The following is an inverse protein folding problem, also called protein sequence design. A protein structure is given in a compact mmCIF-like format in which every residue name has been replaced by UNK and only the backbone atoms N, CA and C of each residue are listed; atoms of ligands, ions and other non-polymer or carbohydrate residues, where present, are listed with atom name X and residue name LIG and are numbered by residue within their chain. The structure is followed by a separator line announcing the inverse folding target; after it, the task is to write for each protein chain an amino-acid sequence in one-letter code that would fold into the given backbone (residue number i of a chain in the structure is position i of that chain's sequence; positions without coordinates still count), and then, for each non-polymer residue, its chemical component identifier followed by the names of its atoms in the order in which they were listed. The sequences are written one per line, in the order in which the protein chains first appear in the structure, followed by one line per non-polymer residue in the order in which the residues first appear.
data_IF_262610105575
#
_entry.id   IF_262610105575
#
_cell.length_a   1.000
_cell.length_b   1.000
_cell.length_c   1.000
_cell.angle_alpha   90.00
_cell.angle_beta   90.00
_cell.angle_gamma   90.00
#
_symmetry.space_group_name_H-M   'P 1'
#
loop_
_entity.id
_entity.type
_entity.pdbx_description
1 polymer ?
#
# COMPACT_ATOMS: atom_id res chain seq x y z
N UNK A 1 13.60 -20.40 -18.49
CA UNK A 1 13.78 -18.51 -18.83
C UNK A 1 12.17 -17.67 -19.08
N UNK A 2 11.73 -16.94 -17.86
CA UNK A 2 10.07 -17.10 -17.90
C UNK A 2 9.90 -15.41 -18.45
N UNK A 3 9.36 -14.72 -19.56
CA UNK A 3 9.10 -13.96 -19.97
C UNK A 3 8.46 -12.46 -18.93
N UNK A 4 8.81 -11.37 -18.84
CA UNK A 4 8.01 -10.93 -18.08
C UNK A 4 6.83 -10.66 -18.65
N UNK A 5 5.58 -10.57 -18.17
CA UNK A 5 3.90 -10.15 -18.41
C UNK A 5 4.13 -8.87 -18.75
N UNK A 6 4.21 -8.41 -20.07
CA UNK A 6 4.01 -6.66 -20.39
C UNK A 6 2.19 -6.57 -20.59
N UNK A 7 2.04 -5.91 -18.86
CA UNK A 7 0.41 -4.99 -19.73
C UNK A 7 0.10 -3.92 -20.86
N UNK A 8 -0.15 -4.09 -21.73
CA UNK A 8 -0.26 -3.24 -22.74
C UNK A 8 -1.19 -1.30 -22.28
N UNK A 9 -0.62 -0.52 -22.03
CA UNK A 9 -1.40 0.78 -21.32
C UNK A 9 -0.04 1.69 -20.89
N UNK A 10 1.04 1.14 -20.05
CA UNK A 10 1.67 1.78 -19.46
C UNK A 10 3.28 2.34 -20.11
N UNK A 11 2.43 3.84 -20.62
CA UNK A 11 3.89 4.34 -21.20
C UNK A 11 4.28 5.37 -19.85
N UNK A 12 5.60 4.40 -19.37
CA UNK A 12 6.83 5.41 -18.03
C UNK A 12 6.63 7.13 -18.93
N UNK A 13 5.88 7.87 -17.44
CA UNK A 13 6.55 9.19 -17.39
C UNK A 13 5.44 9.83 -16.05
N UNK A 14 6.03 9.86 -14.78
CA UNK A 14 6.02 10.38 -13.85
C UNK A 14 5.49 9.68 -12.53
N UNK A 15 5.45 8.18 -12.49
CA UNK A 15 5.21 7.68 -11.15
C UNK A 15 6.51 6.70 -11.11
N UNK A 16 7.02 7.21 -10.28
CA UNK A 16 8.79 6.30 -9.92
C UNK A 16 7.98 5.09 -9.85
N UNK A 17 8.65 3.64 -10.30
CA UNK A 17 8.10 2.55 -9.91
C UNK A 17 8.29 2.52 -8.43
N UNK A 18 7.64 1.82 -7.27
CA UNK A 18 7.26 1.42 -6.52
C UNK A 18 7.50 -0.09 -6.80
N UNK A 19 8.58 -0.27 -5.95
CA UNK A 19 8.70 -2.73 -6.17
C UNK A 19 7.54 -3.14 -5.72
N UNK A 20 7.02 -3.80 -6.56
CA UNK A 20 5.84 -5.22 -5.82
C UNK A 20 6.61 -5.11 -3.95
N UNK A 21 7.42 -6.20 -4.33
CA UNK A 21 8.47 -6.27 -2.96
C UNK A 21 7.87 -5.29 -1.91
N UNK A 22 8.01 -3.86 -2.12
CA UNK A 22 7.98 -2.69 -1.13
C UNK A 22 6.75 -2.92 -0.73
N UNK A 23 5.58 -2.66 -1.62
CA UNK A 23 4.27 -2.84 -1.57
C UNK A 23 3.58 -3.72 -0.53
N UNK A 24 4.28 -5.22 -1.37
CA UNK A 24 3.41 -6.58 -0.60
C UNK A 24 4.22 -6.36 1.18
N UNK A 25 5.33 -5.37 1.47
CA UNK A 25 5.23 -5.21 2.95
C UNK A 25 5.00 -4.14 3.16
N UNK A 26 4.32 -3.17 2.81
CA UNK A 26 3.47 -2.27 3.54
C UNK A 26 1.58 -2.72 3.37
N UNK A 27 1.64 -3.54 2.29
CA UNK A 27 0.43 -3.70 2.91
C UNK A 27 0.24 -5.22 4.56
N UNK A 28 0.77 -6.36 4.44
CA UNK A 28 1.37 -6.34 5.48
C UNK A 28 1.76 -5.79 6.99
N UNK A 29 2.77 -4.88 6.68
CA UNK A 29 2.39 -3.99 7.82
C UNK A 29 0.75 -3.30 8.25
N UNK A 30 -0.08 -2.67 7.55
CA UNK A 30 -0.82 -2.23 7.52
C UNK A 30 -1.94 -3.02 8.08
N UNK A 31 -2.09 -4.44 7.69
CA UNK A 31 -2.85 -5.85 8.39
C UNK A 31 -2.42 -6.04 9.57
N UNK A 32 -0.53 -5.75 9.86
CA UNK A 32 -0.15 -6.42 11.29
C UNK A 32 -1.26 -5.06 12.06
N UNK A 33 -1.19 -3.70 11.86
CA UNK A 33 -1.50 -3.18 12.29
C UNK A 33 -3.07 -3.02 12.97
N UNK A 34 -3.98 -3.54 11.73
CA UNK A 34 -5.61 -3.33 11.76
C UNK A 34 -5.93 -4.72 12.66
N UNK A 35 -5.09 -5.26 12.74
CA UNK A 35 -4.92 -6.72 14.07
C UNK A 35 -4.65 -6.25 15.40
N UNK A 36 -3.49 -5.40 15.68
CA UNK A 36 -3.32 -5.02 16.49
C UNK A 36 -4.16 -4.11 17.05
N UNK A 37 -4.69 -2.99 16.75
CA UNK A 37 -5.43 -1.95 17.45
C UNK A 37 -6.80 -1.62 16.92
N UNK A 38 -7.29 -2.42 16.27
CA UNK A 38 -9.02 -2.35 15.92
C UNK A 38 -9.69 -3.87 15.98
N UNK A 39 -8.82 -5.26 16.10
CA UNK A 39 -9.13 -6.51 16.49
C UNK A 39 -9.37 -7.18 15.12
N UNK A 40 -10.62 -7.79 15.45
CA UNK A 40 -11.31 -8.43 14.30
C UNK A 40 -11.67 -7.84 13.51
N UNK A 41 -10.97 -6.96 12.57
CA UNK A 41 -11.33 -6.55 11.09
C UNK A 41 -11.90 -7.40 9.78
N UNK A 42 -12.93 -7.17 9.54
CA UNK A 42 -13.87 -8.24 8.51
C UNK A 42 -12.58 -8.16 7.34
N UNK A 43 -11.79 -9.46 7.19
CA UNK A 43 -10.69 -9.32 6.10
C UNK A 43 -10.05 -8.19 6.02
N UNK A 44 -8.97 -8.34 7.14
CA UNK A 44 -7.75 -7.06 7.21
C UNK A 44 -6.31 -7.27 5.86
N UNK A 45 -6.95 -8.18 5.12
CA UNK A 45 -5.78 -8.57 4.38
C UNK A 45 -6.23 -7.36 2.96
N UNK A 46 -7.54 -7.44 2.68
CA UNK A 46 -8.14 -6.82 1.45
C UNK A 46 -7.66 -5.41 2.06
N UNK A 47 -8.74 -5.18 3.22
CA UNK A 47 -8.74 -3.18 3.46
C UNK A 47 -7.14 -3.16 3.91
N UNK A 48 -6.28 -3.84 4.16
CA UNK A 48 -4.88 -3.58 3.88
C UNK A 48 -4.41 -3.01 2.37
N UNK A 49 -4.26 -3.96 1.89
CA UNK A 49 -4.48 -4.10 0.11
C UNK A 49 -5.16 -2.93 -0.45
N UNK A 50 -5.67 -2.80 -0.11
CA UNK A 50 -7.05 -1.36 -0.58
C UNK A 50 -6.26 0.01 -0.37
N UNK A 51 -6.18 -0.26 0.77
CA UNK A 51 -5.63 0.85 1.58
C UNK A 51 -4.37 1.71 0.95
N UNK A 52 -3.15 0.65 1.30
CA UNK A 52 -1.60 0.71 0.01
C UNK A 52 -2.54 0.96 -1.79
N UNK A 53 -3.35 0.45 -2.25
CA UNK A 53 -3.31 0.89 -3.51
C UNK A 53 -3.65 1.75 -3.88
N UNK A 54 -4.75 2.76 -2.57
CA UNK A 54 -5.11 4.29 -3.05
C UNK A 54 -3.94 5.21 -2.85
N UNK A 55 -3.23 5.04 -1.53
CA UNK A 55 -1.69 5.51 -1.80
C UNK A 55 -1.02 5.54 -3.30
N UNK A 56 -0.58 4.34 -3.35
CA UNK A 56 0.12 4.40 -5.16
C UNK A 56 -0.70 4.61 -5.86
N UNK A 57 -1.95 4.93 -6.06
CA UNK A 57 -2.79 5.29 -7.18
C UNK A 57 -2.49 6.75 -7.44
N UNK A 58 -2.53 7.63 -6.00
CA UNK A 58 -2.44 9.23 -5.60
C UNK A 58 -1.22 9.69 -5.47
N UNK A 59 -0.24 9.14 -4.94
CA UNK A 59 1.41 9.46 -5.11
C UNK A 59 2.06 9.13 -6.29
N UNK A 60 3.14 10.69 -6.72
CA UNK A 60 3.63 11.11 -7.42
C UNK A 60 5.08 10.64 -7.34
N UNK A 61 5.65 10.36 -5.81
CA UNK A 61 6.88 10.64 -5.64
C UNK A 61 6.73 9.30 -4.40
N UNK A 62 8.22 8.58 -4.46
CA UNK A 62 8.11 7.56 -3.12
C UNK A 62 7.89 8.40 -2.04
N UNK A 63 8.73 9.54 -1.64
CA UNK A 63 8.67 10.25 -0.58
C UNK A 63 6.92 10.40 0.28
N UNK A 64 6.36 10.99 -0.66
CA UNK A 64 4.94 11.07 -0.37
C UNK A 64 3.86 9.60 -0.35
N UNK A 65 4.42 8.55 -0.78
CA UNK A 65 4.01 7.29 -0.62
C UNK A 65 4.38 6.57 0.63
N UNK A 66 5.75 6.61 0.86
CA UNK A 66 6.09 6.71 2.34
C UNK A 66 5.86 6.99 3.74
N UNK A 67 5.91 8.49 3.25
CA UNK A 67 4.57 9.38 4.37
C UNK A 67 3.42 8.94 4.38
N UNK A 68 3.02 8.81 3.84
CA UNK A 68 1.21 8.11 2.93
C UNK A 68 1.12 7.05 3.90
N UNK A 69 1.81 6.13 4.02
CA UNK A 69 1.70 4.59 4.49
C UNK A 69 2.25 5.11 5.47
N UNK A 70 2.80 5.73 6.57
CA UNK A 70 3.36 5.64 7.77
C UNK A 70 2.05 6.42 8.48
N UNK A 71 1.51 7.63 7.65
CA UNK A 71 0.33 8.18 8.31
C UNK A 71 -1.00 6.77 8.28
N UNK A 72 -1.45 6.47 7.13
CA UNK A 72 -2.40 5.07 7.83
C UNK A 72 -1.95 4.76 8.87
N UNK A 73 -1.07 4.32 9.21
CA UNK A 73 -0.54 2.99 10.20
C UNK A 73 -0.76 4.29 11.65
N UNK A 74 -0.49 5.45 11.35
CA UNK A 74 -0.93 5.82 12.57
C UNK A 74 -2.63 6.45 12.71
N UNK A 75 -3.36 6.49 11.72
CA UNK A 75 -4.74 6.37 11.67
C UNK A 75 -4.96 5.43 12.10
N UNK A 76 -4.81 4.05 11.86
CA UNK A 76 -5.58 2.66 12.36
C UNK A 76 -5.40 2.51 13.92
N UNK A 77 -3.75 3.69 14.04
CA UNK A 77 -3.63 2.99 16.20
C UNK A 77 -4.69 4.24 16.99
N UNK A 78 -4.68 5.37 16.12
CA UNK A 78 -5.83 6.23 16.74
C UNK A 78 -6.92 5.91 16.83
N UNK A 79 -7.35 4.81 15.96
CA UNK A 79 -8.86 4.52 15.89
C UNK A 79 -9.64 5.42 14.26
N UNK A 80 -9.11 6.24 14.04
CA UNK A 80 -9.51 6.97 13.02
C UNK A 80 -9.53 6.45 11.26
N UNK A 81 -8.98 5.50 11.16
CA UNK A 81 -9.32 4.74 9.77
C UNK A 81 -10.38 3.52 9.65
#
# INVERSE_FOLDING_TARGET
MTAPIQIPGFTDNDKRYIPTSVRERNILAIRDKYMKCQGSVWHPEFHAAEREQEVYSRCTSDDEYRLMIISIMEKIELGKA
#
